data_IF_416042231804
#
_entry.id   IF_416042231804
#
_cell.length_a   1.000
_cell.length_b   1.000
_cell.length_c   1.000
_cell.angle_alpha   90.00
_cell.angle_beta   90.00
_cell.angle_gamma   90.00
#
_symmetry.space_group_name_H-M   'P 1'
#
loop_
_entity.id
_entity.type
_entity.pdbx_description
1 polymer ?
#
# COMPACT_ATOMS: atom_id res chain seq x y z
N UNK A 1 -8.01 13.51 -11.48
CA UNK A 1 -8.17 12.12 -10.98
C UNK A 1 -7.27 11.83 -9.56
N UNK A 2 -5.99 12.25 -9.68
CA UNK A 2 -5.22 12.39 -8.38
C UNK A 2 -6.23 13.41 -7.22
N UNK A 3 -6.21 14.73 -7.75
CA UNK A 3 -6.82 15.06 -6.57
C UNK A 3 -7.96 14.47 -6.09
N UNK A 4 -9.10 13.75 -6.89
CA UNK A 4 -9.99 13.36 -6.72
C UNK A 4 -10.01 12.25 -5.63
N UNK A 5 -8.20 11.31 -5.63
CA UNK A 5 -7.83 10.63 -4.84
C UNK A 5 -7.35 11.10 -3.21
N UNK A 6 -6.75 12.04 -3.67
CA UNK A 6 -6.38 12.81 -2.13
C UNK A 6 -7.59 13.60 -1.54
N UNK A 7 -9.00 13.37 -2.24
CA UNK A 7 -9.82 13.96 -1.35
C UNK A 7 -10.70 12.56 -0.68
N UNK A 8 -10.80 11.75 -1.56
CA UNK A 8 -10.67 10.54 -0.89
C UNK A 8 -10.33 9.83 0.53
N UNK A 9 -8.81 10.32 -0.19
CA UNK A 9 -7.96 10.30 1.43
C UNK A 9 -8.87 11.61 2.90
N UNK A 10 -8.45 12.54 2.48
CA UNK A 10 -9.33 13.64 3.53
C UNK A 10 -10.20 13.12 4.16
N UNK A 11 -11.04 12.72 3.70
CA UNK A 11 -12.32 12.07 3.93
C UNK A 11 -12.34 11.01 4.82
N UNK A 12 -12.21 9.89 4.22
CA UNK A 12 -12.16 8.30 4.52
C UNK A 12 -10.98 8.06 4.76
N UNK A 13 -9.89 8.62 5.09
CA UNK A 13 -8.36 8.62 5.66
C UNK A 13 -7.73 7.40 5.32
N UNK A 14 -7.85 6.62 3.89
CA UNK A 14 -7.13 6.04 3.19
C UNK A 14 -7.28 6.57 1.92
N UNK A 15 -6.63 6.16 1.22
CA UNK A 15 -6.21 5.86 -0.60
C UNK A 15 -7.69 4.97 -1.15
N UNK A 16 -8.19 5.76 -2.45
CA UNK A 16 -9.11 4.49 -2.59
C UNK A 16 -8.23 3.21 -3.26
N UNK A 17 -8.82 1.98 -2.97
CA UNK A 17 -8.53 0.50 -3.39
C UNK A 17 -9.06 0.69 -4.58
N UNK A 18 -10.21 0.16 -4.60
CA UNK A 18 -11.10 -0.09 -5.58
C UNK A 18 -12.21 0.25 -5.43
N UNK A 19 -12.58 1.80 -5.77
CA UNK A 19 -13.88 2.14 -5.75
C UNK A 19 -14.76 1.96 -6.67
N UNK A 20 -16.18 1.48 -6.09
CA UNK A 20 -16.65 1.37 -7.62
C UNK A 20 -17.87 2.92 -7.16
N UNK A 21 -19.06 2.41 -6.10
CA UNK A 21 -20.10 3.63 -6.12
C UNK A 21 -19.35 3.82 -4.61
N UNK A 22 -19.00 3.04 -3.60
CA UNK A 22 -18.17 3.25 -2.49
C UNK A 22 -17.17 2.25 -2.55
N UNK A 23 -15.93 2.58 -1.85
CA UNK A 23 -14.97 1.85 -1.45
C UNK A 23 -15.33 -0.08 -1.05
N UNK A 24 -15.18 -0.72 -2.02
CA UNK A 24 -15.46 -2.23 -1.57
C UNK A 24 -14.48 -3.21 -1.14
N UNK A 25 -13.22 -2.58 -0.80
CA UNK A 25 -12.13 -3.04 -0.22
C UNK A 25 -11.43 -4.60 -0.92
N UNK A 26 -12.08 -4.54 -2.21
CA UNK A 26 -11.76 -5.89 -3.26
C UNK A 26 -10.85 -5.84 -3.60
N UNK A 27 -9.85 -6.52 -3.96
CA UNK A 27 -8.24 -6.77 -4.59
C UNK A 27 -7.37 -6.56 -3.53
N UNK A 28 -6.28 -6.93 -4.38
CA UNK A 28 -5.01 -6.86 -3.23
C UNK A 28 -4.26 -5.88 -3.86
N UNK A 29 -3.57 -4.73 -2.43
CA UNK A 29 -2.73 -4.02 -2.97
C UNK A 29 -3.43 -2.21 -3.13
N UNK A 30 -2.16 -1.44 -2.59
CA UNK A 30 -2.99 -0.10 -2.80
C UNK A 30 -2.29 0.86 -3.83
N UNK A 31 -2.88 0.20 -5.19
CA UNK A 31 -1.90 0.76 -6.65
C UNK A 31 -2.00 2.12 -6.81
N UNK A 32 -3.43 2.81 -5.91
CA UNK A 32 -3.50 4.46 -5.38
C UNK A 32 -1.91 4.65 -6.01
N UNK A 33 -0.81 4.42 -5.31
CA UNK A 33 0.78 4.75 -5.18
C UNK A 33 1.40 4.74 -6.31
N UNK A 34 0.92 4.01 -7.83
CA UNK A 34 1.49 3.46 -8.81
C UNK A 34 0.89 4.98 -9.48
N UNK A 35 -0.28 5.42 -9.60
CA UNK A 35 -0.69 6.72 -10.46
C UNK A 35 -0.56 7.90 -10.00
N UNK A 36 -0.04 8.00 -8.26
CA UNK A 36 0.25 9.35 -7.93
C UNK A 36 1.94 9.35 -8.37
N UNK A 37 2.96 8.25 -8.04
CA UNK A 37 3.99 7.79 -8.49
C UNK A 37 4.39 8.10 -10.12
N UNK A 38 3.67 7.72 -11.22
CA UNK A 38 3.69 7.84 -12.52
C UNK A 38 3.45 9.56 -13.09
N UNK A 39 2.27 9.60 -12.10
CA UNK A 39 1.85 11.24 -12.72
C UNK A 39 3.19 12.13 -12.20
N UNK A 40 3.48 12.37 -10.72
CA UNK A 40 4.96 12.41 -10.60
C UNK A 40 6.41 12.62 -11.20
N UNK A 41 6.35 11.20 -11.97
CA UNK A 41 7.61 10.96 -12.51
C UNK A 41 7.41 11.87 -14.50
N UNK A 42 6.89 12.15 -14.51
CA UNK A 42 5.81 12.59 -15.78
C UNK A 42 5.39 13.83 -15.95
N UNK A 43 5.89 14.47 -14.39
CA UNK A 43 5.97 16.22 -14.43
C UNK A 43 4.81 16.31 -14.05
N UNK A 44 3.91 15.64 -13.52
CA UNK A 44 2.20 16.30 -13.26
C UNK A 44 2.23 16.70 -11.79
N UNK A 45 2.15 17.83 -11.50
CA UNK A 45 2.20 18.20 -9.73
C UNK A 45 1.07 19.32 -9.57
N UNK A 46 0.59 19.10 -10.01
CA UNK A 46 -0.78 19.91 -9.90
C UNK A 46 -1.90 19.34 -9.28
N UNK A 47 -1.65 19.09 -7.95
CA UNK A 47 -2.03 18.49 -6.71
C UNK A 47 -0.91 18.86 -5.61
N UNK A 48 -1.62 18.60 -4.27
CA UNK A 48 -1.23 18.91 -2.92
C UNK A 48 -0.26 17.80 -2.79
N UNK A 49 1.29 18.20 -2.76
CA UNK A 49 2.55 17.09 -2.90
C UNK A 49 2.13 16.75 -1.35
N UNK A 50 2.06 17.23 -0.74
CA UNK A 50 2.44 17.19 1.23
C UNK A 50 0.79 15.98 1.58
N UNK A 51 0.06 16.43 1.00
CA UNK A 51 -1.16 15.03 1.18
C UNK A 51 -1.46 14.42 0.75
N UNK A 52 -0.62 14.34 -0.79
CA UNK A 52 -0.32 12.78 -1.27
C UNK A 52 1.08 12.07 -0.65
N UNK A 53 2.00 12.54 -0.13
CA UNK A 53 2.55 11.92 0.85
C UNK A 53 2.40 11.20 1.46
N UNK A 54 2.21 12.25 2.24
CA UNK A 54 0.89 11.50 3.73
C UNK A 54 -0.15 10.32 3.13
N UNK A 55 -0.58 10.47 2.45
CA UNK A 55 -1.15 9.06 2.19
C UNK A 55 -0.64 8.18 1.27
N UNK A 56 0.35 8.17 0.83
CA UNK A 56 0.99 7.44 0.38
C UNK A 56 1.52 6.78 1.43
N UNK A 57 2.70 7.29 2.74
CA UNK A 57 2.61 7.17 4.09
C UNK A 57 1.93 6.55 4.79
N UNK A 58 0.82 6.52 4.83
CA UNK A 58 -0.72 5.99 6.01
C UNK A 58 -0.38 4.73 5.25
N UNK A 59 -0.75 4.45 3.91
CA UNK A 59 -1.18 3.40 3.35
C UNK A 59 -0.04 2.36 3.38
N UNK A 60 1.08 2.67 3.18
CA UNK A 60 2.41 1.85 3.39
C UNK A 60 2.81 1.27 4.57
N UNK A 61 2.39 2.01 5.61
CA UNK A 61 3.03 1.91 7.27
C UNK A 61 2.02 2.27 8.14
N UNK A 62 0.84 2.41 7.95
CA UNK A 62 0.17 2.24 8.99
C UNK A 62 -0.63 0.69 8.89
N UNK A 63 -1.08 -0.21 9.80
CA UNK A 63 -1.51 -1.20 9.45
C UNK A 63 -3.24 -0.83 9.80
N UNK A 64 -3.94 -1.57 9.48
CA UNK A 64 -5.50 -1.91 9.76
C UNK A 64 -5.76 -2.05 11.11
N UNK A 65 -6.58 -1.91 11.86
CA UNK A 65 -7.41 -1.75 13.01
C UNK A 65 -7.01 -3.71 13.11
N UNK A 66 -6.91 -3.92 14.36
CA UNK A 66 -6.82 -5.64 14.78
C UNK A 66 -5.76 -6.69 13.93
N UNK A 67 -5.03 -6.03 13.16
CA UNK A 67 -4.17 -6.77 12.01
C UNK A 67 -3.27 -7.65 12.34
N UNK A 68 -3.17 -7.80 13.49
CA UNK A 68 -2.79 -9.03 14.27
C UNK A 68 -3.90 -9.94 15.04
N UNK A 69 -5.03 -9.90 15.15
CA UNK A 69 -6.08 -10.51 15.57
C UNK A 69 -7.22 -10.86 14.79
N UNK A 70 -7.38 -10.15 13.50
CA UNK A 70 -8.26 -10.07 12.89
C UNK A 70 -7.51 -10.95 11.41
N UNK A 71 -8.61 -11.81 10.99
CA UNK A 71 -7.91 -12.43 9.92
C UNK A 71 -8.72 -12.33 8.34
N UNK A 72 -8.16 -11.66 7.49
CA UNK A 72 -8.72 -10.45 6.46
C UNK A 72 -8.62 -11.79 5.68
N UNK A 73 -10.16 -11.58 5.13
CA UNK A 73 -10.54 -12.44 3.47
C UNK A 73 -11.22 -11.44 2.53
N UNK A 74 -10.55 -11.75 1.50
CA UNK A 74 -11.35 -10.84 0.18
C UNK A 74 -12.78 -10.22 0.66
N UNK A 75 -13.46 -9.42 -0.03
CA UNK A 75 -14.72 -8.94 0.36
C UNK A 75 -15.44 -9.39 1.59
N UNK A 76 -14.72 -9.64 2.60
CA UNK A 76 -15.35 -10.29 3.72
C UNK A 76 -16.35 -8.70 4.16
N UNK A 77 -17.57 -8.80 4.45
CA UNK A 77 -18.43 -7.90 5.31
C UNK A 77 -18.21 -7.48 6.24
N UNK A 78 -18.28 -6.20 6.69
CA UNK A 78 -18.61 -5.61 7.84
C UNK A 78 -16.70 -5.32 8.83
N UNK A 79 -15.77 -5.83 7.41
CA UNK A 79 -14.17 -5.53 8.18
C UNK A 79 -13.86 -4.00 7.17
N UNK A 80 -13.54 -2.97 8.26
CA UNK A 80 -13.14 -1.94 7.74
C UNK A 80 -12.13 -1.66 6.47
N UNK A 81 -11.56 -0.74 6.11
CA UNK A 81 -10.80 -0.32 4.74
C UNK A 81 -9.44 -1.44 5.25
N UNK A 82 -9.15 -2.26 5.03
CA UNK A 82 -8.20 -3.41 5.59
C UNK A 82 -6.85 -3.11 5.02
N UNK A 83 -6.68 -1.68 3.46
CA UNK A 83 -5.54 -1.25 3.45
C UNK A 83 -4.57 -2.45 2.99
N UNK A 84 -3.13 -2.43 4.01
CA UNK A 84 -2.52 -3.69 3.74
C UNK A 84 -2.53 -4.57 5.16
N UNK A 85 -3.42 -5.63 4.58
CA UNK A 85 -3.55 -6.44 5.65
C UNK A 85 -2.50 -7.08 6.23
N UNK A 86 -2.45 -7.85 7.16
CA UNK A 86 -1.15 -8.24 7.51
C UNK A 86 0.21 -7.54 7.30
N UNK A 87 0.22 -5.85 7.31
CA UNK A 87 1.30 -4.92 7.34
C UNK A 87 2.15 -5.31 8.58
N UNK A 88 1.38 -5.66 9.93
CA UNK A 88 2.46 -5.79 11.76
C UNK A 88 3.18 -6.86 11.36
N UNK A 89 2.76 -7.69 10.80
CA UNK A 89 3.73 -9.07 10.69
C UNK A 89 4.46 -9.20 9.74
N UNK A 90 4.43 -8.35 8.02
CA UNK A 90 4.98 -8.42 7.41
C UNK A 90 6.01 -7.36 7.43
N UNK A 91 6.11 -6.21 8.40
CA UNK A 91 7.21 -5.69 8.60
C UNK A 91 8.28 -6.21 9.49
N UNK A 92 7.94 -7.00 10.23
CA UNK A 92 8.99 -7.88 11.47
C UNK A 92 9.19 -9.16 9.93
N UNK A 93 8.63 -9.93 9.34
CA UNK A 93 8.99 -11.10 8.92
C UNK A 93 9.48 -10.58 7.27
N UNK A 94 9.28 -10.03 6.58
CA UNK A 94 9.34 -9.31 4.98
C UNK A 94 8.78 -10.21 4.24
N UNK A 95 7.29 -10.71 4.89
CA UNK A 95 6.25 -11.42 4.24
C UNK A 95 5.26 -11.18 4.92
N UNK A 96 3.91 -11.79 4.69
CA UNK A 96 2.69 -11.41 5.04
C UNK A 96 1.79 -13.33 4.92
N UNK A 97 2.34 -13.52 6.54
CA UNK A 97 1.87 -15.19 6.63
C UNK A 97 0.40 -15.17 6.41
N UNK A 98 0.36 -17.04 5.72
CA UNK A 98 -0.81 -17.22 5.27
C UNK A 98 -1.76 -17.36 6.59
N UNK A 99 -1.11 -17.16 7.67
CA UNK A 99 -1.87 -17.48 8.98
C UNK A 99 -3.28 -16.61 8.98
N UNK A 100 -3.00 -15.09 8.62
CA UNK A 100 -3.65 -13.98 9.08
C UNK A 100 -4.02 -13.56 7.99
N UNK A 101 -4.13 -13.84 6.61
CA UNK A 101 -4.74 -13.74 5.61
C UNK A 101 -5.17 -14.83 4.78
N UNK A 102 -6.34 -14.59 3.17
CA UNK A 102 -6.27 -15.22 2.36
C UNK A 102 -5.10 -14.67 1.36
N UNK A 103 -4.61 -15.21 0.91
CA UNK A 103 -3.83 -15.09 -0.91
C UNK A 103 -2.55 -13.66 -0.08
N UNK A 104 -2.00 -14.77 0.41
CA UNK A 104 -0.87 -14.42 1.68
C UNK A 104 0.34 -14.03 0.67
N UNK A 105 0.45 -15.04 -0.19
CA UNK A 105 1.90 -14.65 -1.64
C UNK A 105 1.46 -13.76 -2.21
N UNK A 106 0.16 -13.10 -2.87
CA UNK A 106 -0.68 -12.05 -3.80
C UNK A 106 0.14 -10.94 -2.63
N UNK A 107 -0.55 -10.38 -1.14
CA UNK A 107 -0.37 -9.46 -0.58
C UNK A 107 1.22 -9.25 -0.77
N UNK A 108 2.12 -9.90 -0.35
CA UNK A 108 3.72 -10.03 -0.24
C UNK A 108 4.02 -9.17 -1.80
N UNK A 109 3.54 -10.04 -3.04
CA UNK A 109 4.02 -9.66 -3.99
C UNK A 109 3.62 -7.98 -4.10
N UNK A 110 2.22 -8.17 -4.15
CA UNK A 110 1.23 -6.30 -4.42
C UNK A 110 2.07 -5.15 -3.50
N UNK A 111 2.52 -5.57 -2.27
CA UNK A 111 2.82 -4.72 -1.32
C UNK A 111 4.59 -4.15 -1.49
N UNK A 112 5.08 -5.18 -2.13
CA UNK A 112 6.31 -4.83 -2.54
C UNK A 112 6.33 -3.87 -3.88
N UNK A 113 5.40 -4.31 -5.05
CA UNK A 113 5.22 -3.52 -6.00
C UNK A 113 5.45 -2.08 -5.25
N UNK A 114 3.85 -2.11 -4.81
CA UNK A 114 3.34 -0.81 -3.91
C UNK A 114 4.58 0.09 -3.15
N UNK A 115 5.38 -0.48 -2.71
CA UNK A 115 6.09 -0.16 -1.81
C UNK A 115 7.93 0.65 -2.59
N UNK A 116 7.87 -0.44 -4.35
CA UNK A 116 8.68 0.53 -5.31
C UNK A 116 7.78 1.59 -5.62
N UNK A 117 6.99 1.90 -5.83
CA UNK A 117 6.06 2.58 -6.27
C UNK A 117 5.75 3.94 -5.24
N UNK A 118 6.23 3.90 -3.75
CA UNK A 118 6.07 4.76 -2.68
C UNK A 118 7.36 5.00 -2.74
N UNK A 119 8.52 4.41 -2.90
CA UNK A 119 10.50 5.07 -2.93
C UNK A 119 10.18 5.73 -4.09
N UNK A 120 9.76 5.61 -5.55
CA UNK A 120 9.43 6.50 -6.38
C UNK A 120 9.07 7.67 -6.21
N UNK A 121 7.69 8.28 -5.62
CA UNK A 121 7.41 9.25 -4.77
C UNK A 121 7.96 9.98 -3.90
N UNK A 122 8.61 9.08 -3.40
CA UNK A 122 9.53 9.61 -2.08
C UNK A 122 10.27 10.79 -2.56
N UNK A 123 11.58 9.81 -3.25
CA UNK A 123 12.59 10.24 -4.48
C UNK A 123 12.11 11.74 -4.60
N UNK A 124 10.98 11.58 -5.47
CA UNK A 124 10.37 12.64 -6.46
C UNK A 124 9.84 13.91 -5.47
N UNK A 125 9.56 13.89 -4.24
CA UNK A 125 8.93 14.94 -3.55
C UNK A 125 10.56 14.83 -2.38
N UNK A 126 11.44 14.51 -2.51
CA UNK A 126 12.06 14.71 -1.46
C UNK A 126 12.77 14.30 -0.23
N UNK A 127 11.91 12.99 -0.33
CA UNK A 127 11.76 12.47 1.02
C UNK A 127 12.50 11.06 0.73
N UNK A 128 14.02 11.54 0.58
CA UNK A 128 15.30 10.11 0.38
C UNK A 128 15.69 9.57 1.34
N UNK A 129 15.36 9.78 2.70
CA UNK A 129 15.58 8.18 3.88
C UNK A 129 14.38 7.38 3.31
N UNK A 130 13.84 7.73 3.37
CA UNK A 130 12.35 7.16 3.09
C UNK A 130 11.86 6.45 1.75
N UNK A 131 12.47 7.01 0.67
CA UNK A 131 13.06 6.18 -0.79
C UNK A 131 13.38 5.26 -0.31
N UNK A 132 14.93 5.18 -0.06
CA UNK A 132 15.99 4.29 -0.03
C UNK A 132 15.14 3.26 1.26
N UNK A 133 14.46 3.25 2.36
CA UNK A 133 13.37 1.92 3.12
C UNK A 133 12.93 1.57 2.59
N UNK A 134 11.80 2.09 1.32
CA UNK A 134 10.95 1.43 0.43
C UNK A 134 11.48 0.89 -0.83
N UNK A 135 12.54 1.76 -1.25
CA UNK A 135 13.31 0.35 -1.91
C UNK A 135 13.62 -0.60 -1.42
N UNK A 136 14.27 -0.62 -0.21
CA UNK A 136 14.65 -2.08 0.45
C UNK A 136 13.62 -3.23 0.53
N UNK A 137 12.61 -2.29 1.41
CA UNK A 137 11.42 -3.29 1.02
C UNK A 137 10.38 -4.13 0.02
N UNK A 138 10.58 -3.09 -1.30
CA UNK A 138 10.04 -3.69 -2.49
C UNK A 138 10.64 -5.14 -2.71
N UNK A 139 11.85 -5.21 -2.20
CA UNK A 139 12.45 -6.60 -2.30
C UNK A 139 11.79 -7.46 -1.89
N UNK A 140 11.31 -7.25 -0.26
CA UNK A 140 10.48 -8.30 0.05
C UNK A 140 10.13 -10.06 -0.71
N UNK A 141 9.64 -9.06 -2.18
CA UNK A 141 8.88 -10.49 -2.94
C UNK A 141 9.98 -11.44 -3.18
N UNK A 142 10.96 -11.41 -2.91
CA UNK A 142 12.29 -12.38 -2.98
C UNK A 142 11.73 -13.32 -1.41
N UNK A 143 11.45 -13.06 -0.50
CA UNK A 143 11.53 -14.12 0.39
C UNK A 143 10.67 -14.80 0.73
N UNK A 144 9.41 -15.34 -0.51
CA UNK A 144 8.35 -15.76 -0.85
C UNK A 144 8.95 -17.07 -1.96
N UNK A 145 10.03 -17.03 -2.01
CA UNK A 145 10.81 -17.84 -3.31
C UNK A 145 11.50 -18.90 -2.70
N UNK A 146 11.16 -19.89 -3.37
CA UNK A 146 12.31 -21.37 -2.58
C UNK A 146 13.48 -20.80 -3.51
N UNK A 147 14.44 -20.86 -3.32
CA UNK A 147 15.32 -20.91 -4.45
C UNK A 147 16.03 -22.65 -4.38
N UNK A 148 15.46 -23.75 -3.81
CA UNK A 148 15.81 -25.15 -4.06
C UNK A 148 14.89 -25.86 -5.06
N UNK A 149 14.01 -25.36 -5.08
CA UNK A 149 13.20 -26.07 -6.03
C UNK A 149 13.41 -25.10 -7.41
#
# INVERSE_FOLDING_TARGET
MITSMLQTYQQGGRLPIWQNIVETNIMIGTHSSSLIAESLAKGFHDFDLEVAWAALWKDAMVPPEDDLTTMYFDRQPGTGCEARAGLTREAKLGYVPAQLTSEAGSRTLEYAYDDYTVAVAAELTNHKDEAQFFYDRSKNYRNIFNNAT
#
